data_IF_967047093505
#
_entry.id   IF_967047093505
#
_cell.length_a   1.000
_cell.length_b   1.000
_cell.length_c   1.000
_cell.angle_alpha   90.00
_cell.angle_beta   90.00
_cell.angle_gamma   90.00
#
_symmetry.space_group_name_H-M   'P 1'
#
loop_
_entity.id
_entity.type
_entity.pdbx_description
1 polymer ?
#
# COMPACT_ATOMS: atom_id res chain seq x y z
N UNK A 1 -12.85 -10.59 16.88
CA UNK A 1 -13.13 -9.93 15.30
C UNK A 1 -12.23 -9.90 14.57
N UNK A 2 -11.90 -10.10 13.56
CA UNK A 2 -10.66 -10.04 13.00
C UNK A 2 -11.25 -8.82 12.00
N UNK A 3 -10.26 -7.16 12.52
CA UNK A 3 -10.38 -6.21 12.12
C UNK A 3 -9.08 -5.72 10.91
N UNK A 4 -9.57 -5.95 9.41
CA UNK A 4 -8.33 -5.45 8.66
C UNK A 4 -8.14 -4.40 8.77
N UNK A 5 -6.54 -3.92 8.71
CA UNK A 5 -6.33 -2.54 8.84
C UNK A 5 -5.98 -2.16 7.31
N UNK A 6 -5.67 -3.04 6.28
CA UNK A 6 -5.40 -2.61 5.19
C UNK A 6 -7.21 -2.23 4.70
N UNK A 7 -7.08 -1.52 3.82
CA UNK A 7 -8.47 -1.17 3.34
C UNK A 7 -8.38 -1.33 1.63
N UNK A 8 -8.30 -2.30 0.92
CA UNK A 8 -8.05 -2.57 -0.59
C UNK A 8 -8.78 -2.39 -0.85
N UNK A 9 -9.81 -1.78 -0.65
CA UNK A 9 -11.47 -1.09 -1.86
C UNK A 9 -10.56 0.44 -1.93
N UNK A 10 -10.26 1.18 -0.62
CA UNK A 10 -9.41 2.62 -0.78
C UNK A 10 -8.48 2.42 -2.17
N UNK A 11 -7.40 1.49 -2.07
CA UNK A 11 -6.59 1.55 -3.52
C UNK A 11 -7.18 1.21 -4.74
N UNK A 12 -8.07 0.09 -4.43
CA UNK A 12 -9.31 -0.15 -6.03
C UNK A 12 -9.91 0.97 -6.66
N UNK A 13 -10.09 2.49 -5.97
CA UNK A 13 -11.05 3.53 -5.74
C UNK A 13 -9.77 4.52 -6.33
N UNK A 14 -8.45 4.53 -5.74
CA UNK A 14 -7.55 5.46 -6.19
C UNK A 14 -7.00 5.28 -7.63
N UNK A 15 -6.59 3.69 -7.73
CA UNK A 15 -5.96 3.35 -8.83
C UNK A 15 -6.91 3.24 -9.97
N UNK A 16 -8.10 3.05 -9.73
CA UNK A 16 -9.56 2.88 -10.61
C UNK A 16 -9.75 4.71 -11.53
N UNK A 17 -9.09 5.72 -11.13
CA UNK A 17 -9.46 6.99 -11.38
C UNK A 17 -8.21 7.35 -11.63
N UNK A 18 -6.94 6.99 -11.79
CA UNK A 18 -5.74 7.05 -12.00
C UNK A 18 -5.53 7.72 -13.67
N UNK A 19 -4.78 8.57 -14.50
CA UNK A 19 -4.33 8.53 -15.88
C UNK A 19 -3.57 7.46 -15.79
N UNK A 20 -3.76 7.43 -17.26
CA UNK A 20 -2.67 6.72 -18.03
C UNK A 20 -0.76 6.73 -17.47
N UNK A 21 -0.81 8.20 -17.30
CA UNK A 21 0.37 8.88 -17.21
C UNK A 21 1.03 8.55 -15.96
N UNK A 22 -0.08 8.70 -15.09
CA UNK A 22 0.29 8.04 -13.54
C UNK A 22 0.26 6.74 -13.43
N UNK A 23 -0.61 5.87 -13.90
CA UNK A 23 -0.77 4.76 -14.28
C UNK A 23 1.12 4.36 -14.41
N UNK A 24 1.50 5.09 -15.18
CA UNK A 24 3.07 5.07 -15.88
C UNK A 24 4.07 5.22 -14.50
N UNK A 25 3.70 5.92 -14.02
CA UNK A 25 4.34 6.93 -12.82
C UNK A 25 4.33 5.59 -11.59
N UNK A 26 2.56 4.80 -11.36
CA UNK A 26 2.98 4.04 -10.61
C UNK A 26 3.90 2.55 -11.05
N UNK A 27 4.23 2.17 -12.06
CA UNK A 27 4.95 1.54 -12.80
C UNK A 27 6.17 1.46 -12.23
N UNK A 28 7.30 2.70 -12.94
CA UNK A 28 8.19 3.25 -12.99
C UNK A 28 8.54 3.63 -11.57
N UNK A 29 8.05 3.83 -10.22
CA UNK A 29 8.04 3.41 -9.17
C UNK A 29 7.88 2.49 -8.06
N UNK A 30 7.88 1.42 -9.09
CA UNK A 30 7.88 -0.17 -8.61
C UNK A 30 7.10 -0.27 -7.90
N UNK A 31 5.62 0.35 -8.04
CA UNK A 31 4.24 -0.54 -7.52
C UNK A 31 3.45 -0.51 -8.55
N UNK A 32 3.93 -1.12 -9.61
CA UNK A 32 3.12 -1.83 -10.93
C UNK A 32 1.91 -2.85 -10.78
N UNK A 33 2.24 -3.63 -9.65
CA UNK A 33 1.39 -4.95 -9.67
C UNK A 33 0.57 -4.36 -8.82
N UNK A 34 0.35 -3.43 -8.09
CA UNK A 34 -0.20 -2.74 -7.41
C UNK A 34 -1.48 -2.12 -8.20
N UNK A 35 -1.64 -1.85 -9.60
CA UNK A 35 -2.92 -1.43 -10.33
C UNK A 35 -3.14 -2.71 -10.94
N UNK A 36 -3.01 -3.88 -10.86
CA UNK A 36 -3.60 -4.97 -11.28
C UNK A 36 -4.61 -5.45 -10.07
N UNK A 37 -4.31 -5.12 -8.64
CA UNK A 37 -5.34 -5.50 -7.52
C UNK A 37 -6.91 -5.27 -8.11
N UNK A 38 -7.57 -6.59 -8.04
CA UNK A 38 -8.78 -6.28 -8.22
C UNK A 38 -9.22 -7.00 -7.03
N UNK A 39 -9.22 -5.95 -6.08
CA UNK A 39 -9.78 -6.03 -4.54
C UNK A 39 -10.70 -5.24 -4.22
N UNK A 40 -12.24 -6.24 -4.38
CA UNK A 40 -13.20 -5.46 -4.36
C UNK A 40 -13.93 -5.36 -2.69
N UNK A 41 -14.53 -6.45 -2.61
CA UNK A 41 -15.42 -6.70 -1.27
C UNK A 41 -14.53 -7.70 -1.06
N UNK A 42 -13.89 -8.00 0.13
CA UNK A 42 -13.32 -9.53 0.74
C UNK A 42 -14.55 -9.91 1.25
N UNK A 43 -14.96 -10.83 1.27
CA UNK A 43 -16.10 -11.15 1.80
C UNK A 43 -15.30 -11.47 3.21
N UNK A 44 -16.24 -12.17 4.46
CA UNK A 44 -15.44 -12.24 6.20
C UNK A 44 -15.39 -13.36 5.94
N UNK A 45 -16.32 -14.29 5.40
CA UNK A 45 -15.65 -15.65 5.52
C UNK A 45 -14.67 -16.09 4.69
N UNK A 46 -14.31 -15.04 3.55
CA UNK A 46 -12.67 -15.88 2.68
C UNK A 46 -11.83 -15.62 3.92
N UNK A 47 -11.61 -14.44 4.69
CA UNK A 47 -11.17 -13.95 5.49
C UNK A 47 -11.04 -14.95 6.76
N UNK A 48 -12.04 -15.70 7.14
CA UNK A 48 -12.01 -16.62 8.16
C UNK A 48 -11.36 -17.49 7.77
N UNK A 49 -11.75 -18.52 6.53
CA UNK A 49 -11.13 -19.50 5.76
C UNK A 49 -9.38 -19.12 5.55
N UNK A 50 -8.94 -17.84 5.28
CA UNK A 50 -7.55 -17.64 5.23
C UNK A 50 -6.96 -17.97 6.56
N UNK A 51 -7.32 -17.16 7.64
CA UNK A 51 -6.97 -17.41 8.68
C UNK A 51 -7.19 -18.99 9.83
N UNK A 52 -8.44 -19.71 9.30
CA UNK A 52 -8.43 -21.16 9.38
C UNK A 52 -7.37 -22.14 8.84
N UNK A 53 -7.09 -21.38 7.43
CA UNK A 53 -6.60 -22.18 6.49
C UNK A 53 -4.41 -21.89 6.58
N UNK A 54 -4.14 -20.87 7.06
CA UNK A 54 -2.70 -20.29 7.56
C UNK A 54 -2.32 -21.33 8.73
N UNK A 55 -1.09 -22.40 8.20
CA UNK A 55 -0.10 -22.84 9.12
C UNK A 55 0.95 -21.74 9.28
N UNK A 56 0.53 -21.36 10.63
CA UNK A 56 1.58 -20.64 11.44
C UNK A 56 2.78 -21.26 11.74
N UNK A 57 3.32 -22.50 11.66
CA UNK A 57 4.98 -23.24 12.04
C UNK A 57 5.55 -22.97 10.60
N UNK A 58 5.05 -23.27 9.13
CA UNK A 58 5.20 -22.98 8.15
C UNK A 58 5.17 -22.11 7.30
N UNK A 59 4.47 -21.15 7.81
CA UNK A 59 3.72 -19.96 7.24
C UNK A 59 2.99 -20.00 5.91
N UNK A 60 2.37 -21.14 5.45
CA UNK A 60 1.87 -21.46 4.05
C UNK A 60 0.05 -21.28 4.57
N UNK A 61 -0.03 -21.11 3.18
CA UNK A 61 -1.48 -21.38 3.06
C UNK A 61 -1.85 -22.91 2.34
N UNK A 62 -2.89 -23.84 2.70
CA UNK A 62 -3.03 -24.99 1.95
C UNK A 62 -4.67 -24.70 1.48
N UNK A 63 -4.65 -24.84 -0.24
CA UNK A 63 -5.84 -24.16 -0.81
C UNK A 63 -5.54 -25.59 -2.16
N UNK A 64 -6.88 -26.27 -2.18
CA UNK A 64 -7.22 -27.37 -3.49
C UNK A 64 -6.08 -28.73 -3.43
N UNK A 65 -5.11 -28.65 -2.43
CA UNK A 65 -3.89 -29.67 -2.83
C UNK A 65 -2.94 -28.68 -2.80
N UNK A 66 -2.89 -27.53 -3.02
CA UNK A 66 -1.60 -26.97 -3.40
C UNK A 66 -1.12 -25.83 -2.01
N UNK A 67 0.42 -26.03 -1.73
CA UNK A 67 0.63 -25.36 -0.91
C UNK A 67 1.49 -23.59 -1.39
N UNK A 68 0.89 -22.62 -0.71
CA UNK A 68 1.22 -21.27 -0.48
C UNK A 68 1.74 -21.20 0.38
N UNK A 69 3.47 -21.03 0.11
CA UNK A 69 4.58 -20.22 1.52
C UNK A 69 4.28 -18.73 0.96
N UNK A 70 3.76 -17.95 2.19
CA UNK A 70 4.12 -16.61 2.77
C UNK A 70 5.21 -16.46 3.35
N UNK A 71 5.92 -16.16 2.48
CA UNK A 71 7.53 -15.70 2.43
C UNK A 71 7.57 -14.07 1.84
N UNK A 72 9.11 -14.17 1.94
CA UNK A 72 9.81 -12.39 1.33
C UNK A 72 9.41 -12.37 -0.04
N UNK A 73 9.49 -13.09 -0.54
CA UNK A 73 9.60 -13.92 -2.16
C UNK A 73 7.89 -13.65 -2.76
N UNK A 74 6.99 -14.54 -2.24
CA UNK A 74 5.67 -14.37 -2.34
C UNK A 74 5.04 -12.70 -2.08
N UNK A 75 5.59 -12.01 -0.93
CA UNK A 75 5.56 -10.45 -0.54
C UNK A 75 5.94 -9.96 -2.11
N UNK A 76 7.49 -9.87 -2.48
CA UNK A 76 7.84 -9.26 -3.56
C UNK A 76 7.34 -9.77 -4.88
N UNK A 77 6.43 -10.81 -5.23
CA UNK A 77 5.93 -11.21 -6.44
C UNK A 77 4.31 -10.51 -6.20
N UNK A 78 3.86 -10.41 -5.44
CA UNK A 78 2.53 -9.40 -5.34
C UNK A 78 2.47 -8.39 -5.34
N UNK A 79 3.01 -7.37 -4.72
CA UNK A 79 3.77 -6.10 -4.82
C UNK A 79 4.48 -5.92 -5.79
N UNK A 80 5.18 -5.97 -6.77
CA UNK A 80 6.12 -6.15 -8.01
C UNK A 80 7.19 -5.26 -7.42
N UNK A 81 8.12 -5.36 -5.61
CA UNK A 81 9.13 -4.57 -5.67
C UNK A 81 9.80 -5.71 -4.75
N UNK A 82 11.33 -5.24 -4.98
CA UNK A 82 12.24 -6.39 -4.85
C UNK A 82 12.16 -6.90 -3.06
N UNK A 83 12.49 -7.99 -2.50
CA UNK A 83 12.11 -8.29 -1.16
C UNK A 83 13.85 -8.15 -0.88
N UNK A 84 14.61 -7.87 -1.00
CA UNK A 84 15.78 -7.22 -1.29
C UNK A 84 16.30 -5.83 -1.68
N UNK A 85 17.09 -5.07 -1.19
CA UNK A 85 17.36 -3.50 -2.05
C UNK A 85 18.91 -3.34 -0.71
N UNK A 86 19.46 -1.70 -1.30
CA UNK A 86 19.67 -1.02 -0.84
C UNK A 86 19.40 -0.48 0.55
N UNK A 87 20.23 -0.45 1.79
CA UNK A 87 19.44 0.11 3.25
C UNK A 87 18.76 1.23 3.12
N UNK A 88 17.55 1.58 3.02
CA UNK A 88 17.26 3.23 3.03
C UNK A 88 18.01 3.71 3.97
N UNK A 89 18.87 4.78 3.76
CA UNK A 89 19.09 6.18 4.69
C UNK A 89 17.74 6.70 5.51
N UNK A 90 17.36 6.12 6.57
CA UNK A 90 16.11 6.89 7.15
C UNK A 90 16.26 8.18 8.16
N UNK A 91 18.10 8.47 8.50
CA UNK A 91 18.44 9.75 8.62
C UNK A 91 18.97 10.55 7.99
N UNK A 92 19.02 11.87 7.65
CA UNK A 92 19.70 13.08 6.88
C UNK A 92 18.44 13.81 7.02
N UNK A 93 18.80 14.88 6.36
CA UNK A 93 17.75 16.32 6.10
C UNK A 93 17.49 15.68 5.06
N UNK A 94 15.87 15.75 5.06
CA UNK A 94 15.41 15.89 3.79
C UNK A 94 14.69 17.35 3.66
N UNK A 95 15.02 17.29 1.88
CA UNK A 95 14.95 19.04 1.35
C UNK A 95 13.70 19.28 1.65
N UNK A 96 13.21 20.15 1.86
CA UNK A 96 11.78 20.65 2.02
C UNK A 96 10.69 20.12 3.01
N UNK A 97 11.69 19.67 3.79
CA UNK A 97 10.46 18.65 4.67
C UNK A 97 9.61 19.82 5.37
N UNK A 98 9.49 21.13 5.76
CA UNK A 98 8.97 21.61 6.16
C UNK A 98 7.59 21.90 5.05
N UNK A 99 7.89 21.97 3.57
CA UNK A 99 7.01 22.26 2.37
C UNK A 99 6.38 21.28 2.58
N UNK A 100 6.28 20.17 2.99
CA UNK A 100 5.75 18.68 2.79
C UNK A 100 4.96 18.79 4.34
N UNK A 101 5.64 19.05 5.17
CA UNK A 101 4.49 19.27 6.80
C UNK A 101 3.75 19.93 6.10
N UNK A 102 3.70 21.13 6.33
CA UNK A 102 2.76 21.68 5.59
C UNK A 102 1.38 21.45 4.84
N UNK A 103 1.88 20.84 3.83
CA UNK A 103 0.70 20.29 2.49
C UNK A 103 0.40 19.31 2.78
N UNK A 104 1.15 18.38 3.59
CA UNK A 104 -0.08 16.86 4.31
C UNK A 104 -0.44 16.96 5.39
N UNK A 105 -0.20 18.39 5.95
CA UNK A 105 -0.83 18.78 7.40
C UNK A 105 -0.31 17.64 8.47
N UNK A 106 1.12 17.86 7.80
CA UNK A 106 1.76 16.39 9.03
C UNK A 106 1.83 16.98 10.63
N UNK A 107 0.65 16.12 11.26
CA UNK A 107 1.26 16.44 12.86
C UNK A 107 2.09 15.20 14.03
N UNK A 108 1.66 15.87 14.95
CA UNK A 108 2.79 14.54 15.76
C UNK A 108 1.62 13.57 16.10
N UNK A 109 1.05 13.45 15.76
CA UNK A 109 0.10 12.16 14.98
C UNK A 109 -0.09 11.51 13.78
N UNK A 110 0.71 11.97 13.28
CA UNK A 110 0.85 11.63 11.95
C UNK A 110 0.23 12.54 10.90
N UNK A 111 0.21 11.81 9.93
CA UNK A 111 -1.05 12.11 8.54
C UNK A 111 -2.42 11.66 8.56
N UNK A 112 -3.20 12.39 8.13
CA UNK A 112 -4.73 11.86 7.89
C UNK A 112 -4.47 11.36 6.55
N UNK A 113 -4.44 9.82 5.89
CA UNK A 113 -5.52 9.27 5.08
C UNK A 113 -5.99 9.78 4.23
N UNK A 114 -7.60 10.19 5.05
CA UNK A 114 -8.43 10.96 4.04
C UNK A 114 -8.02 12.08 3.83
N UNK A 115 -7.37 13.28 4.24
CA UNK A 115 -6.58 14.23 3.30
C UNK A 115 -5.68 13.76 2.53
N UNK A 116 -4.84 12.63 2.60
CA UNK A 116 -4.22 12.32 0.93
C UNK A 116 -5.40 11.89 -0.25
N UNK A 117 -6.27 11.18 0.41
CA UNK A 117 -7.48 10.88 -0.51
C UNK A 117 -7.89 11.60 -1.26
N UNK A 118 -8.34 13.18 -0.35
CA UNK A 118 -8.71 14.14 -1.08
C UNK A 118 -7.72 14.67 -1.87
N UNK A 119 -6.38 14.88 -1.92
CA UNK A 119 -5.06 15.27 -2.99
C UNK A 119 -5.11 14.94 -3.96
N UNK A 120 -5.74 13.34 -4.15
CA UNK A 120 -6.46 12.49 -5.19
C UNK A 120 -7.35 13.49 -6.56
N UNK A 121 -8.29 14.01 -5.74
CA UNK A 121 -9.23 14.79 -6.57
C UNK A 121 -8.72 16.28 -7.47
N UNK A 122 -7.58 16.48 -6.50
CA UNK A 122 -7.00 17.41 -7.27
C UNK A 122 -5.44 17.75 -7.95
N UNK A 123 -4.73 16.79 -7.86
CA UNK A 123 -3.66 16.26 -8.31
C UNK A 123 -3.77 15.72 -10.13
N UNK A 124 -3.71 16.50 -10.74
CA UNK A 124 -3.19 16.36 -12.48
C UNK A 124 -2.15 15.91 -12.93
N UNK A 125 -0.96 16.15 -12.01
CA UNK A 125 0.37 15.56 -12.21
C UNK A 125 0.37 14.50 -11.64
N UNK A 126 2.07 14.00 -12.65
CA UNK A 126 2.59 12.96 -12.38
C UNK A 126 3.47 13.19 -12.04
N UNK A 127 4.46 14.41 -11.33
CA UNK A 127 5.49 14.12 -10.59
C UNK A 127 5.96 14.38 -10.11
N UNK A 128 6.67 14.72 -8.75
CA UNK A 128 7.40 14.10 -7.45
C UNK A 128 6.12 14.53 -6.77
N UNK A 129 5.47 15.37 -6.96
CA UNK A 129 4.05 15.79 -6.03
C UNK A 129 3.48 14.50 -6.15
N UNK A 130 3.18 13.88 -7.02
CA UNK A 130 2.19 12.47 -7.05
C UNK A 130 3.20 11.63 -6.59
N UNK A 131 4.32 11.51 -6.94
CA UNK A 131 5.03 10.32 -6.51
C UNK A 131 4.99 9.73 -5.14
N UNK A 132 4.83 11.37 -4.01
CA UNK A 132 5.03 11.05 -3.30
C UNK A 132 3.80 11.17 -1.80
N UNK A 133 2.27 11.60 -2.52
CA UNK A 133 1.30 11.72 -2.42
C UNK A 133 0.89 9.94 -2.70
N UNK A 134 1.44 9.48 -3.52
CA UNK A 134 0.92 7.91 -3.78
C UNK A 134 2.15 7.28 -2.97
N UNK A 135 2.86 7.34 -2.42
CA UNK A 135 3.76 6.65 -1.60
C UNK A 135 3.26 6.57 -0.18
N UNK A 136 3.00 7.81 -0.12
CA UNK A 136 2.59 8.05 1.25
C UNK A 136 0.78 7.64 1.51
N UNK A 137 0.22 7.24 0.27
CA UNK A 137 -1.07 6.47 0.50
C UNK A 137 -0.81 5.45 0.89
N UNK A 138 0.02 4.28 -0.20
CA UNK A 138 0.56 3.18 -0.26
C UNK A 138 0.71 2.32 1.34
N UNK A 139 1.47 3.75 1.85
CA UNK A 139 2.16 3.26 3.42
C UNK A 139 1.27 3.34 4.18
N UNK A 140 0.60 4.18 4.34
CA UNK A 140 -0.69 4.84 5.13
C UNK A 140 -1.99 3.46 4.95
N UNK A 141 -2.33 2.86 3.79
CA UNK A 141 -3.47 1.88 3.66
C UNK A 141 -3.02 0.79 3.34
N UNK A 142 -1.85 0.22 3.07
CA UNK A 142 -0.99 -0.65 2.76
C UNK A 142 -0.17 -1.43 3.56
N UNK A 143 0.90 -1.06 3.54
CA UNK A 143 1.81 -1.07 4.04
C UNK A 143 2.46 -1.12 5.42
N UNK A 144 2.19 -0.04 5.91
CA UNK A 144 2.44 0.58 7.33
C UNK A 144 1.14 0.99 7.73
N UNK A 145 -0.38 0.17 7.63
CA UNK A 145 -1.51 0.79 8.17
C UNK A 145 -1.71 1.10 9.32
N UNK A 146 -1.54 2.38 10.27
CA UNK A 146 -1.98 2.75 11.65
C UNK A 146 -2.65 1.77 12.63
N UNK A 147 -2.34 0.94 13.82
CA UNK A 147 -3.16 1.32 14.24
C UNK A 147 -3.86 2.09 15.27
N UNK A 148 -5.61 1.74 14.75
CA UNK A 148 -6.65 2.93 15.77
C UNK A 148 -6.59 2.82 16.88
N UNK A 149 -6.16 3.35 18.18
CA UNK A 149 -6.46 3.52 19.40
C UNK A 149 -8.46 3.08 19.50
#
# INVERSE_FOLDING_TARGET
>A
MVHTRCTPSRLCRIVGNLTEEQKDVVRAVGFGNLLLLKCGRLCREFYRWIVSSFDTKSSSLHIHGKTIRIDSSCFAHVMGIPDHGAPTHIHGAVSNLDYWAYKFSITSLGIDVKHIEDRFQVIKTYDDEFKVTFCLFILGTLLAPRTMK
#
